data_IF_422593217832
#
_entry.id   IF_422593217832
#
_cell.length_a   1.000
_cell.length_b   1.000
_cell.length_c   1.000
_cell.angle_alpha   90.00
_cell.angle_beta   90.00
_cell.angle_gamma   90.00
#
_symmetry.space_group_name_H-M   'P 1'
#
loop_
_entity.id
_entity.type
_entity.pdbx_description
1 polymer ?
#
# COMPACT_ATOMS: atom_id res chain seq x y z
N UNK A 1 17.07 13.32 -35.71
CA UNK A 1 16.01 14.56 -35.89
C UNK A 1 14.89 14.16 -37.32
N UNK A 2 14.12 13.35 -36.53
CA UNK A 2 12.98 13.22 -37.73
C UNK A 2 11.57 13.73 -36.71
N UNK A 3 11.17 15.35 -37.58
CA UNK A 3 9.88 15.43 -37.01
C UNK A 3 9.03 14.72 -37.71
N UNK A 4 8.01 14.47 -36.49
CA UNK A 4 6.25 13.95 -37.10
C UNK A 4 5.69 15.69 -36.39
N UNK A 5 5.09 15.59 -36.79
CA UNK A 5 4.04 16.82 -36.99
C UNK A 5 2.41 16.60 -36.57
N UNK A 6 1.79 16.87 -35.76
CA UNK A 6 0.20 16.68 -36.23
C UNK A 6 -0.17 17.62 -35.22
N UNK A 7 -0.72 19.02 -35.37
CA UNK A 7 -1.43 19.78 -35.06
C UNK A 7 -2.89 19.49 -34.83
N UNK A 8 -3.98 19.92 -33.79
CA UNK A 8 -4.97 19.62 -34.06
C UNK A 8 -5.35 21.19 -32.81
N UNK A 9 -6.07 21.94 -34.16
CA UNK A 9 -6.75 23.20 -32.85
C UNK A 9 -8.20 23.34 -32.60
N UNK A 10 -8.54 23.96 -32.27
CA UNK A 10 -9.74 23.87 -31.18
C UNK A 10 -11.40 23.69 -32.28
N UNK A 11 -12.27 23.68 -31.61
CA UNK A 11 -13.71 24.01 -31.77
C UNK A 11 -14.40 24.33 -31.14
N UNK A 12 -15.47 25.86 -31.54
CA UNK A 12 -15.99 26.66 -30.65
C UNK A 12 -17.44 26.17 -30.25
N UNK A 13 -17.78 26.74 -28.97
CA UNK A 13 -19.11 26.43 -28.22
C UNK A 13 -19.89 27.18 -28.88
N UNK A 14 -21.06 26.85 -29.33
CA UNK A 14 -22.13 27.82 -29.88
C UNK A 14 -23.46 27.32 -28.49
N UNK A 15 -23.71 28.38 -27.57
CA UNK A 15 -24.60 28.79 -26.17
C UNK A 15 -25.96 29.10 -27.31
N UNK A 16 -26.82 28.53 -26.72
CA UNK A 16 -28.64 28.56 -27.21
C UNK A 16 -29.22 28.44 -25.70
N UNK A 17 -29.49 29.47 -25.18
CA UNK A 17 -30.42 29.40 -23.86
C UNK A 17 -31.76 29.03 -24.02
N UNK A 18 -32.98 27.98 -23.56
CA UNK A 18 -34.00 28.39 -23.34
C UNK A 18 -34.59 28.14 -21.86
N UNK A 19 -35.26 28.35 -21.46
CA UNK A 19 -36.52 28.70 -20.24
C UNK A 19 -37.47 27.59 -19.97
N UNK A 20 -36.94 27.08 -18.27
CA UNK A 20 -37.79 26.72 -17.87
C UNK A 20 -39.24 25.64 -18.07
N UNK A 21 -39.27 24.76 -17.03
CA UNK A 21 -40.19 25.16 -15.61
C UNK A 21 -39.66 24.59 -14.66
N UNK A 22 -40.15 25.34 -13.20
CA UNK A 22 -39.91 24.69 -11.92
C UNK A 22 -40.25 23.49 -11.49
N UNK A 23 -40.12 21.96 -10.91
CA UNK A 23 -39.64 21.49 -10.68
C UNK A 23 -39.22 21.57 -9.30
N UNK A 24 -40.15 21.46 -7.78
CA UNK A 24 -40.50 21.33 -6.53
C UNK A 24 -38.91 19.86 -6.30
N UNK A 25 -37.59 19.79 -6.40
CA UNK A 25 -36.84 19.24 -6.05
C UNK A 25 -36.25 19.43 -4.44
N UNK A 26 -36.95 18.75 -3.16
CA UNK A 26 -36.75 18.79 -2.11
C UNK A 26 -35.16 18.07 -2.15
N UNK A 27 -34.46 19.31 -1.78
CA UNK A 27 -32.86 19.23 -1.61
C UNK A 27 -32.71 18.38 -0.33
N UNK A 28 -32.66 17.04 -0.06
CA UNK A 28 -32.17 16.61 1.06
C UNK A 28 -30.45 16.53 1.02
N UNK A 29 -30.09 17.77 1.87
CA UNK A 29 -28.76 18.04 2.29
C UNK A 29 -27.72 16.44 2.10
N UNK A 30 -27.10 16.15 1.67
CA UNK A 30 -26.54 14.74 1.74
C UNK A 30 -25.59 15.13 3.19
N UNK A 31 -25.95 14.55 4.49
CA UNK A 31 -25.61 14.58 5.36
C UNK A 31 -24.26 13.68 4.83
N UNK A 32 -23.34 14.48 5.55
CA UNK A 32 -21.53 14.04 5.23
C UNK A 32 -21.27 13.30 6.45
N UNK A 33 -21.31 12.31 6.09
CA UNK A 33 -20.78 11.12 7.16
C UNK A 33 -19.14 11.36 6.97
N UNK A 34 -18.81 12.52 7.96
CA UNK A 34 -17.36 11.96 8.17
C UNK A 34 -17.20 11.11 8.95
N UNK A 35 -16.44 9.61 7.76
CA UNK A 35 -16.20 8.61 8.35
C UNK A 35 -14.30 9.10 9.17
N UNK A 36 -14.01 9.39 10.19
CA UNK A 36 -13.11 10.34 10.54
C UNK A 36 -12.08 9.08 10.57
N UNK A 37 -12.04 8.69 9.31
CA UNK A 37 -10.58 8.01 8.82
C UNK A 37 -9.19 8.27 9.39
N UNK A 38 -8.69 7.49 10.11
CA UNK A 38 -7.22 7.92 10.54
C UNK A 38 -6.35 8.59 9.18
N UNK A 39 -5.85 9.80 10.01
CA UNK A 39 -4.69 10.41 8.63
C UNK A 39 -3.69 9.78 8.61
N UNK A 40 -2.99 9.79 7.32
CA UNK A 40 -1.80 9.17 7.46
C UNK A 40 -0.78 9.72 8.43
N UNK A 41 -0.86 11.01 8.87
CA UNK A 41 -0.07 11.23 9.82
C UNK A 41 -0.22 10.92 11.46
N UNK A 42 -1.61 10.91 11.61
CA UNK A 42 -1.93 9.81 12.89
C UNK A 42 -1.53 8.74 13.00
N UNK A 43 -1.55 7.46 11.76
CA UNK A 43 -0.91 6.43 11.61
C UNK A 43 0.50 6.64 11.86
N UNK A 44 1.42 7.14 10.89
CA UNK A 44 2.72 7.58 10.95
C UNK A 44 3.13 8.04 12.79
N UNK A 45 2.11 8.42 13.98
CA UNK A 45 2.82 8.63 15.38
C UNK A 45 2.27 7.14 15.52
N UNK A 46 1.06 6.59 15.61
CA UNK A 46 0.99 5.36 16.09
C UNK A 46 2.33 4.70 15.82
N UNK A 47 2.49 4.63 14.54
CA UNK A 47 3.47 3.37 14.18
C UNK A 47 4.83 3.63 15.17
N UNK A 48 4.86 5.10 15.57
CA UNK A 48 5.92 5.54 15.86
C UNK A 48 5.99 5.29 17.69
N UNK A 49 5.16 4.83 18.09
CA UNK A 49 4.98 4.70 19.57
C UNK A 49 4.83 3.17 19.38
N UNK A 50 4.81 2.13 18.68
CA UNK A 50 4.26 0.82 18.73
C UNK A 50 6.19 0.41 19.52
N UNK A 51 6.14 -0.65 20.31
CA UNK A 51 7.45 -1.00 20.87
C UNK A 51 8.28 -1.69 19.65
N UNK A 52 9.73 -1.51 19.42
CA UNK A 52 10.07 -2.15 18.53
C UNK A 52 9.84 -3.56 18.40
N UNK A 53 10.69 -4.21 17.03
CA UNK A 53 9.97 -5.75 16.68
C UNK A 53 11.07 -6.41 15.90
N UNK A 54 12.43 -5.80 15.89
CA UNK A 54 13.33 -6.05 15.18
C UNK A 54 14.78 -5.70 15.98
N UNK A 55 15.08 -5.93 16.97
CA UNK A 55 15.95 -5.56 17.85
C UNK A 55 15.57 -3.88 18.00
N UNK A 56 16.19 -2.91 17.91
CA UNK A 56 16.00 -1.51 17.81
C UNK A 56 14.97 -0.83 17.42
N UNK A 57 14.47 -1.48 16.16
CA UNK A 57 13.68 -1.38 14.83
C UNK A 57 12.35 -1.76 14.97
N UNK A 58 11.81 -0.92 14.49
CA UNK A 58 10.09 -1.83 14.32
C UNK A 58 10.09 -1.42 13.14
N UNK A 59 9.71 -3.04 13.10
CA UNK A 59 10.01 -2.95 11.51
C UNK A 59 8.10 -3.45 10.59
N UNK A 60 7.92 -2.50 9.25
CA UNK A 60 6.64 -2.28 9.25
C UNK A 60 6.29 -3.15 8.20
N UNK A 61 5.72 -3.87 8.01
CA UNK A 61 5.06 -4.27 6.51
C UNK A 61 3.93 -3.81 6.13
N UNK A 62 4.04 -3.22 4.60
CA UNK A 62 3.13 -3.27 3.37
C UNK A 62 3.20 -4.28 2.32
N UNK A 63 2.16 -4.90 2.39
CA UNK A 63 1.42 -6.19 1.09
C UNK A 63 0.38 -5.69 1.08
N UNK A 64 -0.20 -6.51 -0.36
CA UNK A 64 -1.08 -6.66 -1.28
C UNK A 64 -0.58 -6.34 -2.87
N UNK A 65 -1.91 -6.85 -3.38
CA UNK A 65 -1.45 -7.74 -4.68
C UNK A 65 -0.61 -6.71 -5.55
N UNK A 66 0.08 -6.75 -6.30
CA UNK A 66 0.84 -6.45 -7.75
C UNK A 66 -0.07 -5.33 -8.39
N UNK A 67 0.37 -3.88 -8.26
CA UNK A 67 -0.36 -3.19 -9.06
C UNK A 67 -1.57 -2.32 -7.98
N UNK A 68 -1.46 -2.73 -6.71
CA UNK A 68 -2.61 -2.14 -5.69
C UNK A 68 -2.39 -0.62 -4.87
N UNK A 69 -0.78 -0.21 -5.45
CA UNK A 69 -0.43 0.88 -5.02
C UNK A 69 0.73 0.83 -3.41
N UNK A 70 1.02 -0.28 -3.42
CA UNK A 70 1.93 -0.14 -2.07
C UNK A 70 2.88 0.65 -2.16
N UNK A 71 4.02 0.65 -3.10
CA UNK A 71 5.04 1.55 -3.37
C UNK A 71 4.58 3.26 -2.79
N UNK A 72 3.19 3.35 -3.51
CA UNK A 72 2.84 4.87 -3.57
C UNK A 72 2.57 5.20 -2.14
N UNK A 73 1.93 4.12 -1.11
CA UNK A 73 1.61 4.23 0.14
C UNK A 73 2.98 4.42 0.96
N UNK A 74 3.67 3.63 0.78
CA UNK A 74 4.95 3.39 1.34
C UNK A 74 5.76 4.91 1.83
N UNK A 75 5.75 5.09 -0.01
CA UNK A 75 6.47 6.53 0.70
C UNK A 75 5.72 7.72 1.07
N UNK A 76 4.60 8.07 1.19
CA UNK A 76 4.52 8.69 1.76
C UNK A 76 4.12 8.49 2.95
N UNK A 77 4.03 7.42 3.41
CA UNK A 77 4.18 6.73 5.22
C UNK A 77 5.13 7.35 5.59
N UNK A 78 6.66 6.68 4.50
CA UNK A 78 7.83 7.11 4.67
C UNK A 78 8.17 8.69 5.11
N UNK A 79 7.45 9.14 4.30
CA UNK A 79 7.22 11.27 4.34
C UNK A 79 6.82 11.27 5.90
N UNK A 80 5.60 10.95 5.93
CA UNK A 80 5.06 11.17 7.46
C UNK A 80 5.48 10.78 8.42
N UNK A 81 6.98 9.90 8.39
CA UNK A 81 7.35 9.14 9.63
C UNK A 81 8.97 9.64 9.82
N UNK A 82 9.13 10.97 8.82
CA UNK A 82 10.06 11.81 8.78
C UNK A 82 11.05 11.37 7.69
N UNK A 83 10.69 10.52 6.98
CA UNK A 83 12.01 9.91 5.85
C UNK A 83 12.40 8.58 6.53
N UNK A 84 11.90 7.90 6.72
CA UNK A 84 12.03 6.04 7.27
C UNK A 84 12.28 5.43 5.94
N UNK A 85 13.43 4.83 6.59
CA UNK A 85 13.82 3.95 5.34
C UNK A 85 13.00 2.67 4.58
N UNK A 86 12.82 2.62 2.98
CA UNK A 86 11.71 2.10 2.44
C UNK A 86 13.17 1.12 1.68
N UNK A 87 12.48 -0.71 2.41
CA UNK A 87 13.17 -1.84 1.48
C UNK A 87 11.94 -1.95 0.17
N UNK A 88 12.04 -2.44 -1.14
CA UNK A 88 11.28 -2.67 -1.82
C UNK A 88 11.49 -4.40 -2.08
N UNK A 89 10.91 -5.25 -1.82
CA UNK A 89 10.85 -6.79 -2.02
C UNK A 89 10.90 -7.08 -3.51
N UNK A 90 10.91 -6.09 -4.41
CA UNK A 90 11.54 -6.41 -5.95
C UNK A 90 12.78 -6.15 -5.81
N UNK A 91 13.34 -5.39 -5.02
CA UNK A 91 14.74 -5.22 -4.78
C UNK A 91 15.63 -6.67 -4.42
N UNK A 92 15.00 -7.68 -4.19
CA UNK A 92 15.23 -8.86 -3.40
C UNK A 92 15.14 -9.89 -4.57
N UNK A 93 13.55 -9.89 -4.68
CA UNK A 93 13.46 -11.17 -5.72
C UNK A 93 14.20 -10.75 -6.85
N UNK A 94 13.55 -12.15 -7.46
CA UNK A 94 14.59 -12.11 -9.49
C UNK A 94 13.57 -12.93 -10.34
N UNK A 95 13.70 -12.64 -11.08
CA UNK A 95 13.04 -13.42 -12.28
C UNK A 95 13.22 -15.23 -11.63
N UNK A 96 14.29 -15.61 -11.40
CA UNK A 96 14.33 -17.01 -10.94
C UNK A 96 13.81 -17.28 -9.46
N UNK A 97 13.93 -16.07 -8.77
CA UNK A 97 13.50 -16.78 -7.05
C UNK A 97 12.24 -15.24 -7.37
N UNK A 98 11.06 -15.06 -7.72
CA UNK A 98 9.77 -14.29 -7.51
C UNK A 98 9.46 -14.42 -6.24
N UNK A 99 9.36 -16.06 -5.35
CA UNK A 99 8.99 -15.86 -3.78
C UNK A 99 10.03 -16.62 -3.13
N UNK A 100 10.85 -16.94 -3.75
CA UNK A 100 12.11 -18.02 -3.27
C UNK A 100 13.27 -17.22 -2.36
N UNK A 101 13.16 -16.00 -2.16
CA UNK A 101 14.09 -14.95 -1.49
C UNK A 101 14.82 -15.15 -0.22
N UNK A 102 13.89 -15.32 0.54
CA UNK A 102 13.22 -15.70 2.17
C UNK A 102 15.02 -15.17 2.64
N UNK A 103 16.14 -16.50 2.67
CA UNK A 103 17.15 -16.40 3.28
C UNK A 103 18.12 -15.43 2.93
N UNK A 104 17.92 -14.98 1.21
CA UNK A 104 18.23 -13.24 1.10
C UNK A 104 17.89 -12.39 2.24
N UNK A 105 16.76 -12.18 2.41
CA UNK A 105 16.40 -10.87 3.05
C UNK A 105 16.23 -11.04 4.46
N UNK A 106 16.25 -12.43 5.12
CA UNK A 106 17.31 -12.42 6.34
C UNK A 106 18.58 -12.41 6.81
N UNK A 107 19.34 -12.76 5.69
CA UNK A 107 21.10 -12.46 5.40
C UNK A 107 21.24 -11.40 5.34
N UNK A 108 20.70 -10.25 4.53
CA UNK A 108 20.92 -9.33 3.93
C UNK A 108 20.59 -7.68 4.38
N UNK A 109 18.94 -8.54 5.59
CA UNK A 109 18.14 -7.20 6.14
C UNK A 109 17.77 -7.93 7.32
N UNK A 110 17.36 -8.45 7.67
CA UNK A 110 16.56 -8.74 9.08
C UNK A 110 18.12 -9.27 10.17
N UNK A 111 18.41 -9.85 9.84
CA UNK A 111 19.78 -10.25 10.96
C UNK A 111 20.53 -9.33 11.29
N UNK A 112 20.77 -8.00 10.28
CA UNK A 112 22.06 -7.03 10.29
C UNK A 112 20.74 -6.05 11.33
N UNK A 113 19.28 -5.20 10.80
CA UNK A 113 18.81 -4.65 11.20
C UNK A 113 18.52 -5.28 12.68
N UNK A 114 18.25 -6.53 13.34
CA UNK A 114 18.11 -6.76 14.51
C UNK A 114 19.12 -6.89 15.54
N UNK A 115 20.37 -6.73 14.68
CA UNK A 115 21.53 -6.20 15.79
C UNK A 115 22.11 -4.87 16.05
N UNK A 116 20.88 -4.06 15.36
CA UNK A 116 20.62 -2.49 15.11
C UNK A 116 21.82 -2.07 14.00
N UNK A 117 22.39 -2.74 13.22
CA UNK A 117 23.83 -2.71 12.04
C UNK A 117 22.56 -2.17 10.70
N UNK A 118 23.18 -1.53 9.86
CA UNK A 118 22.83 -0.78 8.44
C UNK A 118 22.61 -2.61 7.89
N UNK A 119 22.41 -2.76 7.31
CA UNK A 119 21.24 -3.34 6.26
C UNK A 119 21.78 -3.26 4.80
N UNK A 120 22.64 -4.19 4.38
CA UNK A 120 22.72 -3.81 2.88
C UNK A 120 22.28 -4.65 1.82
N UNK A 121 21.36 -4.54 1.14
CA UNK A 121 20.75 -4.71 -0.09
C UNK A 121 21.53 -4.90 -1.44
N UNK A 122 21.20 -5.95 -1.92
CA UNK A 122 21.89 -6.12 -3.35
C UNK A 122 20.63 -5.79 -4.45
N UNK A 123 20.06 -4.89 -5.01
CA UNK A 123 18.64 -4.85 -5.66
C UNK A 123 18.84 -5.40 -7.06
N UNK A 124 17.84 -5.86 -7.12
CA UNK A 124 17.67 -7.01 -8.48
C UNK A 124 17.13 -5.35 -9.74
N UNK A 125 17.76 -5.51 -11.43
CA UNK A 125 17.27 -4.80 -11.94
C UNK A 125 16.69 -5.56 -13.04
N UNK A 126 15.26 -5.56 -13.57
CA UNK A 126 14.48 -6.65 -13.94
C UNK A 126 14.14 -6.01 -15.29
N UNK A 127 15.12 -5.26 -15.69
CA UNK A 127 15.21 -4.82 -17.45
C UNK A 127 16.25 -5.59 -17.99
N UNK A 128 17.71 -5.70 -16.87
CA UNK A 128 18.67 -6.25 -17.19
C UNK A 128 18.89 -7.48 -17.02
N UNK A 129 18.10 -7.77 -16.05
CA UNK A 129 18.25 -9.13 -15.44
C UNK A 129 19.64 -9.33 -14.51
N UNK A 130 19.51 -8.28 -13.83
CA UNK A 130 20.60 -9.05 -12.85
C UNK A 130 20.71 -7.92 -11.62
N UNK A 131 22.02 -8.66 -10.73
CA UNK A 131 22.13 -7.51 -9.83
C UNK A 131 22.99 -6.50 -9.95
N UNK A 132 22.57 -5.43 -9.44
CA UNK A 132 23.20 -3.97 -8.97
C UNK A 132 24.51 -4.09 -7.69
N UNK A 133 25.11 -2.88 -7.92
CA UNK A 133 25.83 -3.15 -6.45
C UNK A 133 24.97 -2.65 -5.48
N UNK A 134 25.52 -3.24 -3.83
CA UNK A 134 24.57 -3.49 -2.85
C UNK A 134 24.71 -1.81 -2.61
N UNK A 135 23.36 -1.60 -2.11
CA UNK A 135 22.66 -0.41 -1.12
C UNK A 135 22.60 -0.44 -0.13
N UNK A 136 23.56 0.44 0.77
CA UNK A 136 22.74 0.57 2.05
C UNK A 136 21.28 0.76 2.37
N UNK A 137 21.03 -0.12 3.78
CA UNK A 137 19.48 0.22 4.39
C UNK A 137 20.01 0.34 5.72
N UNK A 138 19.84 1.61 6.38
CA UNK A 138 20.25 2.02 7.45
C UNK A 138 19.27 1.59 8.80
N UNK A 139 19.87 1.00 9.76
CA UNK A 139 18.93 0.73 10.78
C UNK A 139 18.46 2.14 11.50
N UNK A 140 17.02 2.33 11.63
CA UNK A 140 16.07 3.89 11.73
C UNK A 140 15.36 3.34 12.94
N UNK A 141 14.80 3.89 13.55
CA UNK A 141 13.71 3.50 14.86
C UNK A 141 12.17 3.17 14.02
N UNK A 142 12.29 3.19 12.77
CA UNK A 142 11.25 3.04 12.23
C UNK A 142 11.49 2.38 10.74
N UNK A 143 11.50 1.08 10.15
CA UNK A 143 11.91 0.53 8.65
C UNK A 143 10.72 0.27 7.78
N UNK A 144 10.37 0.12 6.70
CA UNK A 144 9.64 -0.04 6.24
C UNK A 144 9.58 -1.14 5.13
N UNK A 145 9.14 -2.01 5.06
CA UNK A 145 9.34 -3.38 3.88
C UNK A 145 7.95 -3.52 3.04
N UNK A 146 7.95 -3.02 1.70
CA UNK A 146 7.28 -3.61 1.20
C UNK A 146 7.35 -4.09 -0.64
N UNK A 147 5.78 -4.61 -0.83
CA UNK A 147 5.86 -5.38 -1.76
C UNK A 147 5.37 -6.42 -1.66
N UNK A 148 5.07 -7.78 -2.67
CA UNK A 148 3.69 -8.66 -2.53
C UNK A 148 4.58 -10.13 -1.30
N UNK A 149 4.39 -10.61 -0.76
CA UNK A 149 4.42 -11.10 0.46
C UNK A 149 5.86 -10.47 1.31
N UNK A 150 5.35 -9.45 1.78
CA UNK A 150 5.87 -8.43 2.60
C UNK A 150 5.17 -9.16 4.61
N UNK A 151 3.93 -9.60 4.44
CA UNK A 151 3.02 -10.34 5.21
C UNK A 151 3.54 -12.21 4.85
N UNK A 152 4.27 -12.08 4.94
CA UNK A 152 4.72 -13.95 4.48
C UNK A 152 5.28 -14.46 6.34
N UNK A 153 4.42 -15.41 6.52
CA UNK A 153 4.52 -16.16 7.49
C UNK A 153 5.75 -16.33 8.15
N UNK A 154 7.14 -15.96 7.47
CA UNK A 154 8.45 -16.03 7.58
C UNK A 154 8.88 -14.51 8.03
N UNK A 155 8.36 -13.65 7.90
CA UNK A 155 8.44 -12.21 8.48
C UNK A 155 7.57 -11.56 9.51
N UNK A 156 6.63 -11.86 9.64
CA UNK A 156 5.80 -11.88 10.55
C UNK A 156 6.29 -11.56 12.18
N UNK A 157 6.93 -12.67 12.71
CA UNK A 157 7.59 -12.22 13.77
C UNK A 157 8.70 -11.43 14.38
N UNK A 158 8.83 -10.86 12.82
CA UNK A 158 9.87 -9.61 13.09
C UNK A 158 9.05 -8.06 12.66
N UNK A 159 7.61 -8.36 12.75
CA UNK A 159 6.70 -7.36 12.26
C UNK A 159 6.28 -6.57 14.00
N UNK A 160 6.68 -5.21 13.91
CA UNK A 160 5.65 -4.61 14.82
C UNK A 160 4.33 -3.98 13.83
N UNK A 161 4.03 -4.07 13.01
CA UNK A 161 2.92 -3.92 12.65
C UNK A 161 2.82 -4.70 11.18
N UNK A 162 1.49 -5.02 10.59
CA UNK A 162 1.76 -5.58 9.19
C UNK A 162 0.55 -5.03 8.47
N UNK A 163 0.48 -4.47 7.39
CA UNK A 163 -0.87 -3.39 6.21
C UNK A 163 -0.91 -4.46 5.23
N UNK A 164 -2.23 -4.14 4.98
CA UNK A 164 -2.76 -4.84 3.52
C UNK A 164 -3.24 -3.50 2.86
N UNK A 165 -2.48 -3.47 1.94
CA UNK A 165 -3.30 -2.64 0.33
C UNK A 165 -4.52 -3.37 -0.04
N UNK A 166 -6.14 -2.68 0.36
CA UNK A 166 -7.13 -3.35 0.03
C UNK A 166 -7.50 -2.77 -1.10
N UNK A 167 -7.46 -3.82 -2.22
CA UNK A 167 -7.62 -3.57 -3.99
C UNK A 167 -8.34 -5.11 -4.22
N UNK A 168 -9.35 -4.91 -4.92
CA UNK A 168 -9.45 -6.57 -5.55
C UNK A 168 -8.22 -6.65 -6.28
N UNK A 169 -8.04 -8.47 -6.49
CA UNK A 169 -6.99 -8.90 -6.95
C UNK A 169 -6.88 -8.32 -8.80
N UNK A 170 -8.08 -8.77 -9.39
CA UNK A 170 -8.43 -8.41 -10.62
C UNK A 170 -8.18 -6.84 -11.08
N UNK A 171 -8.56 -5.79 -10.36
CA UNK A 171 -8.41 -4.49 -10.01
C UNK A 171 -7.04 -4.44 -9.99
N UNK A 172 -5.83 -4.55 -9.48
CA UNK A 172 -4.50 -4.12 -8.80
C UNK A 172 -4.09 -5.11 -10.22
N UNK A 173 -3.94 -5.81 -11.03
CA UNK A 173 -3.43 -6.53 -11.81
C UNK A 173 -4.01 -5.90 -12.70
N UNK A 174 -4.97 -5.19 -13.06
CA UNK A 174 -5.28 -4.41 -14.13
C UNK A 174 -4.59 -3.04 -14.29
N UNK A 175 -4.25 -2.63 -12.96
CA UNK A 175 -3.87 -1.13 -12.92
C UNK A 175 -2.50 -1.44 -13.16
N UNK A 176 -1.38 -2.65 -12.86
CA UNK A 176 -0.44 -2.88 -12.95
C UNK A 176 0.07 -3.53 -14.75
N UNK A 177 -0.24 -3.91 -15.15
CA UNK A 177 -0.64 -3.96 -16.94
C UNK A 177 -1.01 -3.11 -17.50
N UNK A 178 -1.81 -2.02 -17.47
CA UNK A 178 -1.86 -0.39 -17.67
C UNK A 178 -1.03 -0.10 -17.65
N UNK A 179 -0.33 0.05 -16.55
CA UNK A 179 0.99 1.19 -16.42
C UNK A 179 2.10 0.65 -16.86
N UNK A 180 2.38 -0.73 -17.25
CA UNK A 180 3.71 -1.44 -17.72
C UNK A 180 3.79 -1.76 -18.76
N UNK A 181 2.83 -1.53 -19.81
CA UNK A 181 2.09 -1.60 -20.85
C UNK A 181 2.18 -2.78 -21.47
N UNK A 182 1.90 -3.03 -22.72
CA UNK A 182 1.73 -4.21 -23.95
C UNK A 182 2.31 -5.24 -24.04
N UNK A 183 3.89 -4.26 -24.05
CA UNK A 183 5.19 -5.53 -23.92
C UNK A 183 5.40 -6.08 -22.96
N UNK A 184 4.68 -5.87 -21.70
CA UNK A 184 5.19 -6.85 -20.69
C UNK A 184 3.75 -8.09 -19.90
N UNK A 185 3.49 -8.34 -21.54
CA UNK A 185 1.88 -9.20 -21.25
C UNK A 185 2.24 -10.64 -20.31
N UNK A 186 3.30 -11.52 -21.23
CA UNK A 186 3.94 -12.67 -21.02
C UNK A 186 4.91 -12.79 -19.27
N UNK A 187 5.01 -11.49 -19.30
CA UNK A 187 5.63 -11.17 -17.62
C UNK A 187 4.38 -11.14 -16.43
N UNK A 188 3.45 -10.31 -16.95
CA UNK A 188 2.28 -10.33 -16.14
C UNK A 188 1.43 -12.08 -16.17
N UNK A 189 1.44 -12.61 -16.94
CA UNK A 189 0.84 -13.68 -17.17
C UNK A 189 1.88 -14.41 -16.23
N UNK A 190 2.92 -14.87 -16.26
CA UNK A 190 3.75 -15.39 -15.44
C UNK A 190 3.78 -14.81 -13.73
N UNK A 191 3.60 -13.54 -13.96
CA UNK A 191 3.90 -13.30 -12.39
C UNK A 191 1.58 -13.48 -11.75
N UNK A 192 1.11 -13.02 -12.15
CA UNK A 192 -0.13 -12.98 -11.82
C UNK A 192 -0.61 -14.47 -11.24
N UNK A 193 0.23 -15.85 -11.75
CA UNK A 193 -0.22 -17.26 -11.31
C UNK A 193 0.56 -17.43 -10.29
N UNK A 194 2.43 -16.56 -10.44
CA UNK A 194 2.87 -17.25 -9.17
C UNK A 194 2.48 -16.23 -7.69
N UNK A 195 1.66 -15.15 -7.89
CA UNK A 195 1.46 -14.09 -6.67
C UNK A 195 -0.02 -15.52 -6.55
N UNK A 196 -0.96 -15.75 -6.71
CA UNK A 196 -2.16 -16.89 -6.74
C UNK A 196 -1.31 -17.44 -5.81
N UNK A 197 0.01 -18.19 -6.86
CA UNK A 197 0.31 -19.50 -5.70
C UNK A 197 0.97 -19.06 -4.80
N UNK A 198 2.05 -18.24 -4.35
CA UNK A 198 1.99 -17.65 -3.16
C UNK A 198 1.13 -17.22 -2.44
N UNK A 199 0.08 -16.76 -2.24
CA UNK A 199 -1.09 -16.07 -1.41
C UNK A 199 -2.11 -17.34 -1.04
N UNK A 200 -2.37 -18.48 -1.89
CA UNK A 200 -3.02 -19.67 -1.75
C UNK A 200 -1.67 -20.22 -0.57
N UNK A 201 -0.65 -20.60 -1.11
CA UNK A 201 0.07 -20.93 -0.10
C UNK A 201 0.56 -20.47 1.55
N UNK A 202 0.73 -19.23 2.00
CA UNK A 202 0.86 -18.23 2.51
C UNK A 202 0.33 -16.79 2.58
N UNK A 203 -0.74 -16.88 2.98
CA UNK A 203 -1.77 -15.65 2.43
C UNK A 203 -1.44 -14.49 3.68
N UNK A 204 -1.25 -13.21 3.31
CA UNK A 204 -0.81 -12.50 3.92
C UNK A 204 -2.36 -11.68 5.03
N UNK A 205 -3.63 -11.40 3.90
CA UNK A 205 -4.22 -10.39 4.27
C UNK A 205 -4.58 -10.65 5.89
N UNK A 206 -5.13 -12.05 6.25
CA UNK A 206 -6.25 -12.44 7.32
C UNK A 206 -5.12 -12.03 8.74
N UNK A 207 -3.75 -12.35 8.38
CA UNK A 207 -2.60 -11.82 8.97
C UNK A 207 -2.67 -10.37 9.52
N UNK A 208 -3.31 -9.46 8.48
CA UNK A 208 -2.80 -7.97 8.42
C UNK A 208 -3.87 -7.43 10.33
N UNK A 209 -2.68 -6.24 10.72
CA UNK A 209 -3.33 -5.76 11.54
C UNK A 209 -3.72 -4.68 11.01
N UNK A 210 -3.58 -3.90 9.84
CA UNK A 210 -5.02 -3.06 9.33
C UNK A 210 -4.57 -3.13 7.79
N UNK A 211 -6.38 -2.88 7.49
CA UNK A 211 -6.67 -2.83 5.93
C UNK A 211 -6.31 -1.14 5.70
N UNK A 212 -5.55 -0.99 4.67
CA UNK A 212 -5.59 0.13 3.56
C UNK A 212 -6.05 0.00 2.68
N UNK A 213 -7.25 1.42 2.40
CA UNK A 213 -8.17 2.02 1.00
C UNK A 213 -7.43 3.05 0.81
N UNK A 214 -7.27 3.21 -0.70
CA UNK A 214 -6.95 4.14 -1.21
C UNK A 214 -8.11 4.58 -2.05
N UNK A 215 -8.66 6.24 -1.25
CA UNK A 215 -10.24 7.11 -1.63
C UNK A 215 -9.35 8.21 -2.42
N UNK A 216 -10.14 9.01 -3.13
CA UNK A 216 -10.21 10.36 -3.81
C UNK A 216 -9.07 11.41 -3.19
N UNK A 217 -9.43 11.26 -1.63
CA UNK A 217 -8.81 12.50 -1.11
C UNK A 217 -7.57 11.74 -0.47
N UNK A 218 -7.04 10.65 -0.30
CA UNK A 218 -6.25 10.00 0.48
C UNK A 218 -6.19 8.46 0.88
N UNK A 219 -6.21 8.53 2.18
CA UNK A 219 -6.34 6.66 2.44
C UNK A 219 -7.01 6.42 3.51
N UNK A 220 -7.86 5.55 3.81
CA UNK A 220 -8.87 5.16 4.65
C UNK A 220 -8.38 3.43 5.49
N UNK A 221 -8.12 4.05 6.41
CA UNK A 221 -7.13 2.68 7.61
C UNK A 221 -8.14 2.01 8.31
N UNK A 222 -9.13 0.90 8.04
CA UNK A 222 -9.57 -0.24 8.82
C UNK A 222 -8.73 -1.17 9.92
N UNK A 223 -9.55 -1.91 10.83
CA UNK A 223 -8.78 -2.74 11.50
C UNK A 223 -8.84 -3.82 10.71
N UNK A 224 -7.78 -4.66 10.99
CA UNK A 224 -7.50 -5.95 10.02
C UNK A 224 -8.78 -7.24 10.45
N UNK A 225 -8.38 -8.25 9.37
CA UNK A 225 -9.68 -9.55 9.54
C UNK A 225 -9.73 -10.01 10.86
N UNK A 226 -8.14 -10.12 11.25
CA UNK A 226 -7.88 -10.85 12.92
C UNK A 226 -8.47 -9.69 14.21
N UNK A 227 -8.25 -8.29 13.97
CA UNK A 227 -8.55 -7.94 15.26
C UNK A 227 -10.66 -7.99 15.86
N UNK A 228 -10.42 -8.64 16.50
CA UNK A 228 -11.87 -8.63 17.60
C UNK A 228 -11.92 -7.24 17.53
N UNK A 229 -13.27 -6.78 17.84
CA UNK A 229 -13.41 -5.16 17.67
C UNK A 229 -13.17 -4.71 19.37
N UNK A 230 -11.99 -3.98 19.68
CA UNK A 230 -11.54 -3.75 20.95
C UNK A 230 -12.62 -2.66 21.46
N UNK A 231 -12.39 -2.15 22.97
CA UNK A 231 -13.80 -1.16 23.28
C UNK A 231 -13.43 0.09 22.58
N UNK A 232 -12.67 0.11 22.01
CA UNK A 232 -12.24 1.52 21.13
C UNK A 232 -13.16 1.88 20.00
N UNK A 233 -14.38 0.79 19.75
CA UNK A 233 -15.62 1.29 19.10
C UNK A 233 -16.27 2.33 19.70
N UNK A 234 -16.21 3.67 19.66
CA UNK A 234 -17.30 4.80 19.68
C UNK A 234 -18.55 4.39 18.89
N UNK A 235 -19.72 3.12 19.07
CA UNK A 235 -20.58 3.39 18.58
C UNK A 235 -21.17 4.44 19.01
N UNK A 236 -21.22 5.73 18.41
CA UNK A 236 -22.37 6.79 18.49
C UNK A 236 -23.57 6.12 18.65
N UNK A 237 -24.07 5.97 19.81
CA UNK A 237 -25.42 6.08 20.08
C UNK A 237 -26.46 7.38 20.01
N UNK A 238 -26.93 7.44 19.21
CA UNK A 238 -27.76 8.58 18.81
C UNK A 238 -28.57 9.06 19.87
N UNK A 239 -27.96 10.12 20.74
CA UNK A 239 -29.54 10.23 22.08
C UNK A 239 -30.47 10.36 20.94
N UNK A 240 -32.00 10.10 21.26
CA UNK A 240 -33.26 10.30 20.67
C UNK A 240 -33.04 11.75 21.97
N UNK A 241 -33.90 12.44 21.56
CA UNK A 241 -33.93 13.98 22.05
C UNK A 241 -35.09 13.94 22.76
N UNK A 242 -34.37 14.75 24.14
CA UNK A 242 -35.40 14.73 25.23
C UNK A 242 -37.02 15.50 25.07
N UNK A 243 -37.75 14.75 26.05
CA UNK A 243 -39.42 14.83 25.75
C UNK A 243 -39.90 16.87 26.21
N UNK A 244 -41.26 16.56 25.99
CA UNK A 244 -42.05 17.44 26.56
C UNK A 244 -43.30 17.27 26.51
N UNK A 245 -44.19 16.80 27.70
CA UNK A 245 -45.42 16.78 27.93
C UNK A 245 -46.56 16.34 27.15
#
# INVERSE_FOLDING_TARGET
>A
MVQIATSFGPIPWVVRASRAPSLHCFRKTPTRHHTSGITIHDLAARLRGLPPSLGPVRLIGVDGHAGSGKSTFAGRLAAALGGAPVLRLDDIASHDQLFAWTDRLMTQVIHPLARGESASCTPYDWRTRTFGAPRPLPAAPVVLIEGVGAGRRALRPYLARLLWMELPPEESWARGRSRDGAEQREFWDGWIRAEQAHFATDPSRPHADLLVLQKAEGYEVLPGPGSSPGPDHLATQSEEPPAMW
#
